data_IF_352007529271
#
_entry.id   IF_352007529271
#
_cell.length_a   1.000
_cell.length_b   1.000
_cell.length_c   1.000
_cell.angle_alpha   90.00
_cell.angle_beta   90.00
_cell.angle_gamma   90.00
#
_symmetry.space_group_name_H-M   'P 1'
#
loop_
_entity.id
_entity.type
_entity.pdbx_description
1 polymer ?
#
# COMPACT_ATOMS: atom_id res chain seq x y z
N UNK A 1 -15.59 6.36 25.55
CA UNK A 1 -14.81 7.40 24.20
C UNK A 1 -15.50 6.08 23.06
N UNK A 2 -16.41 6.56 22.38
CA UNK A 2 -17.08 4.98 20.96
C UNK A 2 -16.37 4.49 20.43
N UNK A 3 -15.35 4.23 20.60
CA UNK A 3 -13.97 3.44 19.36
C UNK A 3 -14.57 2.91 18.73
N UNK A 4 -16.51 3.10 17.47
CA UNK A 4 -16.53 2.47 16.99
C UNK A 4 -16.06 2.67 15.58
N UNK A 5 -15.69 4.04 15.02
CA UNK A 5 -15.25 4.12 13.54
C UNK A 5 -13.40 3.60 14.01
N UNK A 6 -12.78 3.52 14.75
CA UNK A 6 -11.73 2.97 14.37
C UNK A 6 -11.94 1.46 14.34
N UNK A 7 -13.00 0.47 15.06
CA UNK A 7 -13.51 -0.67 14.78
C UNK A 7 -13.61 -0.83 13.51
N UNK A 8 -14.05 -0.10 12.78
CA UNK A 8 -14.51 -0.48 11.61
C UNK A 8 -13.32 0.01 10.66
N UNK A 9 -12.48 1.43 10.49
CA UNK A 9 -11.02 1.17 10.33
C UNK A 9 -10.74 0.02 10.25
N UNK A 10 -10.11 -1.12 11.33
CA UNK A 10 -9.79 -1.79 11.91
C UNK A 10 -10.49 -3.95 10.94
N UNK A 11 -11.30 -3.07 10.31
CA UNK A 11 -11.91 -4.06 9.57
C UNK A 11 -10.93 -4.83 8.51
N UNK A 12 -11.07 -6.60 8.32
CA UNK A 12 -10.32 -6.70 7.41
C UNK A 12 -10.37 -6.12 6.16
N UNK A 13 -11.66 -6.22 5.23
CA UNK A 13 -11.39 -5.29 4.03
C UNK A 13 -10.59 -3.74 4.20
N UNK A 14 -11.14 -3.10 5.09
CA UNK A 14 -10.85 -1.95 5.14
C UNK A 14 -9.60 -1.21 4.95
N UNK A 15 -8.56 -2.56 6.39
CA UNK A 15 -7.24 -2.53 6.01
C UNK A 15 -6.42 -3.00 5.28
N UNK A 16 -6.99 -4.12 4.56
CA UNK A 16 -6.37 -4.80 2.94
C UNK A 16 -6.87 -3.75 2.29
N UNK A 17 -7.64 -3.03 2.07
CA UNK A 17 -7.59 -1.47 0.81
C UNK A 17 -6.63 -0.74 1.11
N UNK A 18 -6.43 0.31 2.38
CA UNK A 18 -5.58 0.59 2.42
C UNK A 18 -4.06 0.13 2.29
N UNK A 19 -4.06 -1.17 2.96
CA UNK A 19 -2.28 -1.84 3.29
C UNK A 19 -2.60 -1.63 1.12
N UNK A 20 -2.70 -2.30 0.24
CA UNK A 20 -2.86 -2.17 -1.04
C UNK A 20 -2.26 -1.18 -1.59
N UNK A 21 -3.50 0.30 -1.23
CA UNK A 21 -3.09 1.44 -1.81
C UNK A 21 -1.91 1.52 -1.56
N UNK A 22 -1.50 1.57 -0.29
CA UNK A 22 -0.30 1.97 0.27
C UNK A 22 1.42 1.38 -0.55
N UNK A 23 1.01 -0.03 -0.81
CA UNK A 23 1.91 -0.80 -1.92
C UNK A 23 1.78 -0.55 -3.12
N UNK A 24 0.64 -0.69 -3.30
CA UNK A 24 0.21 -0.01 -5.09
C UNK A 24 1.51 1.38 -5.28
N UNK A 25 0.81 2.56 -4.56
CA UNK A 25 1.85 3.35 -4.38
C UNK A 25 3.34 3.68 -4.91
N UNK A 26 3.30 3.17 -3.37
CA UNK A 26 4.77 2.84 -3.54
C UNK A 26 5.86 1.81 -4.16
N UNK A 27 5.28 1.07 -5.00
CA UNK A 27 5.54 0.23 -6.55
C UNK A 27 5.82 1.02 -7.59
N UNK A 28 4.04 2.35 -7.60
CA UNK A 28 3.82 3.23 -8.64
C UNK A 28 5.07 3.95 -8.86
N UNK A 29 5.70 4.63 -7.20
CA UNK A 29 6.85 5.73 -7.42
C UNK A 29 7.91 4.95 -7.63
N UNK A 30 8.37 3.40 -7.13
CA UNK A 30 9.48 3.44 -7.62
C UNK A 30 9.71 2.59 -8.83
N UNK A 31 9.09 2.15 -9.67
CA UNK A 31 9.27 2.21 -11.22
C UNK A 31 8.80 3.74 -11.67
N UNK A 32 8.52 4.52 -11.03
CA UNK A 32 8.32 5.93 -11.35
C UNK A 32 9.76 6.38 -11.58
N UNK A 33 10.74 6.24 -10.79
CA UNK A 33 12.08 7.05 -10.51
C UNK A 33 12.77 6.18 -11.21
N UNK A 34 12.88 4.61 -11.15
CA UNK A 34 13.61 3.81 -11.41
C UNK A 34 12.95 2.89 -12.44
N UNK A 35 12.46 3.48 -13.67
CA UNK A 35 12.11 2.74 -15.25
C UNK A 35 12.86 1.44 -15.38
N UNK A 36 12.28 0.54 -16.12
CA UNK A 36 12.53 -0.53 -16.83
C UNK A 36 13.89 -1.14 -15.82
N UNK A 37 13.93 -1.68 -14.69
CA UNK A 37 14.85 -2.65 -13.91
C UNK A 37 14.12 -3.91 -14.34
N UNK A 38 14.97 -4.29 -15.52
CA UNK A 38 14.76 -6.44 -15.79
C UNK A 38 15.56 -6.86 -15.01
N UNK A 39 16.41 -6.61 -14.57
CA UNK A 39 17.44 -7.49 -13.51
C UNK A 39 18.57 -6.60 -13.09
N UNK A 40 18.92 -7.19 -11.47
CA UNK A 40 20.09 -6.26 -10.95
C UNK A 40 21.64 -6.61 -11.74
N UNK A 41 22.30 -5.55 -12.27
CA UNK A 41 23.50 -5.94 -12.53
C UNK A 41 24.66 -6.39 -12.10
N UNK A 42 24.33 -6.68 -10.61
CA UNK A 42 25.18 -7.32 -9.59
C UNK A 42 25.64 -8.83 -9.71
#
# INVERSE_FOLDING_TARGET
MNNNFTKYLSTAPVVGVLWMTFTAGFIIELNRFFPDVLYFYL
#
